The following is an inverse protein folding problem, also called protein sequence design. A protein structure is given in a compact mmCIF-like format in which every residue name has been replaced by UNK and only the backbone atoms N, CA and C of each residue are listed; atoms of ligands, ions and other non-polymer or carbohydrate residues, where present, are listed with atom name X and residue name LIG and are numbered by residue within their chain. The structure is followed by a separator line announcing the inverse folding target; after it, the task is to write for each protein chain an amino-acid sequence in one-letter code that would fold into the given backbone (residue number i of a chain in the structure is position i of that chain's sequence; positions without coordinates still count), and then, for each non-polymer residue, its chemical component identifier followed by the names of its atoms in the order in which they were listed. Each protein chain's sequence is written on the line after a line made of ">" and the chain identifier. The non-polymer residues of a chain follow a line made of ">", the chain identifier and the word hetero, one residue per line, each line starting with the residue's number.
data_IF_896733145628
#
_entry.id   IF_896733145628
#
_cell.length_a   1.000
_cell.length_b   1.000
_cell.length_c   1.000
_cell.angle_alpha   90.00
_cell.angle_beta   90.00
_cell.angle_gamma   90.00
#
_symmetry.space_group_name_H-M   'P 1'
#
loop_
_entity.id
_entity.type
_entity.pdbx_description
1 polymer ?
#
# COMPACT_ATOMS: atom_id res chain seq x y z
N UNK A 1 11.89 -14.99 -12.33
CA UNK A 1 10.86 -15.76 -13.11
C UNK A 1 10.26 -14.21 -14.48
N UNK A 2 10.95 -13.00 -14.01
CA UNK A 2 10.84 -11.99 -15.14
C UNK A 2 9.41 -11.70 -14.74
N UNK A 3 8.83 -11.58 -13.51
CA UNK A 3 7.29 -11.47 -13.20
C UNK A 3 7.67 -9.07 -13.33
N UNK A 4 6.41 -8.88 -13.83
CA UNK A 4 6.63 -7.40 -13.55
C UNK A 4 5.71 -6.80 -12.32
N UNK A 5 6.33 -6.65 -11.05
CA UNK A 5 5.63 -5.87 -10.15
C UNK A 5 4.89 -4.31 -10.24
N UNK A 6 4.27 -3.91 -9.36
CA UNK A 6 3.47 -2.71 -9.55
C UNK A 6 3.58 -2.67 -8.39
N UNK A 7 4.30 -1.51 -7.63
CA UNK A 7 4.03 -1.11 -5.90
C UNK A 7 3.51 -0.10 -5.50
N UNK A 8 2.31 -0.17 -4.68
CA UNK A 8 1.62 1.33 -4.28
C UNK A 8 1.84 1.34 -2.91
N UNK A 9 2.50 2.59 -2.43
CA UNK A 9 2.27 2.64 -0.94
C UNK A 9 1.69 3.82 -0.28
N UNK A 10 0.51 3.97 0.12
CA UNK A 10 0.05 5.09 0.91
C UNK A 10 0.25 5.59 1.85
N UNK A 11 0.84 4.97 2.69
CA UNK A 11 2.03 5.34 3.97
C UNK A 11 3.42 5.41 3.36
N UNK A 12 4.42 6.69 3.15
CA UNK A 12 5.23 6.30 3.13
C UNK A 12 6.24 7.41 3.95
N UNK A 13 7.15 7.19 4.85
CA UNK A 13 7.79 8.06 5.44
C UNK A 13 8.43 8.73 4.84
N UNK A 14 9.03 9.97 5.43
CA UNK A 14 10.33 10.90 4.79
C UNK A 14 11.03 10.66 4.59
N UNK A 15 11.95 9.43 4.66
CA UNK A 15 13.28 8.77 4.44
C UNK A 15 12.92 7.65 3.41
N UNK A 16 14.16 7.43 2.79
CA UNK A 16 14.30 6.63 2.05
C UNK A 16 14.44 5.76 2.45
N UNK A 17 13.88 4.25 2.46
CA UNK A 17 14.59 3.32 3.15
C UNK A 17 15.96 2.20 2.45
N UNK A 18 16.25 1.33 2.68
CA UNK A 18 17.09 0.36 2.24
C UNK A 18 16.49 -0.61 0.82
N UNK A 19 14.91 -1.06 1.21
CA UNK A 19 14.59 -1.24 0.20
C UNK A 19 13.78 -0.58 -0.79
N UNK A 20 13.37 1.01 -0.67
CA UNK A 20 13.10 1.63 -1.60
C UNK A 20 14.33 1.58 -2.44
N UNK A 21 15.60 1.71 -2.18
CA UNK A 21 16.72 1.77 -3.12
C UNK A 21 17.11 0.32 -4.02
N UNK A 22 16.47 -0.61 -3.31
CA UNK A 22 16.46 -1.68 -3.89
C UNK A 22 15.41 -1.96 -4.88
N UNK A 23 14.59 -1.34 -4.49
CA UNK A 23 13.47 -2.04 -5.62
C UNK A 23 13.28 -1.29 -6.35
N UNK A 24 13.68 0.28 -6.37
CA UNK A 24 14.21 1.15 -7.37
C UNK A 24 14.67 0.82 -8.43
N UNK A 25 16.02 0.40 -8.31
CA UNK A 25 17.18 -0.30 -9.22
C UNK A 25 16.73 -1.33 -9.94
N UNK A 26 15.51 -1.79 -9.71
CA UNK A 26 15.00 -3.28 -10.39
C UNK A 26 14.16 -2.63 -11.27
N UNK A 27 14.60 -3.05 -12.52
CA UNK A 27 13.79 -3.31 -14.07
C UNK A 27 12.53 -3.42 -14.04
N UNK A 28 11.61 -4.97 -13.11
CA UNK A 28 10.77 -5.04 -13.39
C UNK A 28 9.88 -4.47 -12.26
N UNK A 29 10.33 -3.84 -11.30
CA UNK A 29 9.73 -3.10 -10.28
C UNK A 29 8.77 -1.50 -10.88
N UNK A 30 7.74 -1.21 -10.89
CA UNK A 30 7.66 0.38 -11.32
C UNK A 30 6.82 0.36 -9.52
N UNK A 31 7.04 1.71 -9.04
CA UNK A 31 6.59 2.14 -7.91
C UNK A 31 5.74 3.30 -7.98
N UNK A 32 4.94 3.63 -7.02
CA UNK A 32 4.10 4.82 -7.36
C UNK A 32 4.03 4.97 -5.05
N UNK A 33 4.02 6.22 -4.86
CA UNK A 33 3.79 6.49 -3.35
C UNK A 33 2.89 7.79 -3.02
N UNK A 34 2.43 8.16 -2.17
CA UNK A 34 1.73 9.34 -1.82
C UNK A 34 2.34 10.11 -1.21
N UNK A 35 2.36 11.12 -2.38
CA UNK A 35 3.79 12.27 -1.94
C UNK A 35 3.48 12.67 -0.18
N UNK A 36 5.10 12.57 0.50
CA UNK A 36 5.18 13.15 1.83
C UNK A 36 3.80 14.15 2.42
N UNK A 37 4.03 13.66 3.33
CA UNK A 37 2.84 14.93 4.25
C UNK A 37 1.67 13.84 4.90
N UNK A 38 1.05 12.52 4.91
CA UNK A 38 0.43 12.02 6.09
C UNK A 38 1.28 11.65 7.36
N UNK A 39 1.65 12.70 7.70
CA UNK A 39 2.47 12.94 9.38
C UNK A 39 0.95 12.25 9.79
N UNK A 40 1.15 11.81 11.21
CA UNK A 40 -0.21 11.69 11.91
C UNK A 40 -0.68 13.28 12.55
N UNK A 41 0.02 14.33 12.69
CA UNK A 41 0.01 15.88 12.86
C UNK A 41 -0.67 16.80 11.57
N UNK A 42 -1.19 15.96 10.57
CA UNK A 42 -1.80 16.92 9.35
C UNK A 42 -2.93 17.10 9.50
N UNK A 43 -2.84 18.66 10.16
CA UNK A 43 -4.06 19.08 10.26
C UNK A 43 -5.00 19.48 8.91
N UNK A 44 -4.25 19.20 7.32
CA UNK A 44 -5.22 19.16 6.34
C UNK A 44 -5.61 18.07 5.73
N UNK A 45 -6.57 17.06 6.12
CA UNK A 45 -7.52 16.35 5.34
C UNK A 45 -7.90 16.49 4.38
N UNK A 46 -8.08 17.86 3.79
CA UNK A 46 -8.23 17.55 2.41
C UNK A 46 -7.16 17.47 1.78
N UNK A 47 -5.89 17.96 2.11
CA UNK A 47 -4.80 17.62 1.18
C UNK A 47 -4.60 16.56 1.42
N UNK A 48 -4.43 15.71 2.33
CA UNK A 48 -4.06 14.13 2.35
C UNK A 48 -5.58 13.60 1.55
N UNK A 49 -6.51 13.62 1.61
CA UNK A 49 -7.62 12.88 0.84
C UNK A 49 -7.34 12.76 -0.75
N UNK A 50 -6.97 13.98 -1.20
CA UNK A 50 -6.59 14.41 -2.78
C UNK A 50 -5.27 13.85 -2.86
N UNK A 51 -4.15 14.00 -2.19
CA UNK A 51 -3.40 13.08 -2.11
C UNK A 51 -3.52 10.94 -2.61
N UNK A 52 -4.07 10.84 -1.67
CA UNK A 52 -4.61 9.13 -1.08
C UNK A 52 -5.45 8.80 -2.66
N UNK A 53 -6.18 10.19 -2.98
CA UNK A 53 -7.04 9.83 -4.45
C UNK A 53 -5.82 10.02 -5.47
N UNK A 54 -5.42 11.47 -5.61
CA UNK A 54 -4.22 10.96 -7.10
C UNK A 54 -3.24 9.70 -7.40
N UNK A 55 -2.96 8.66 -5.64
CA UNK A 55 -2.17 7.53 -5.87
C UNK A 55 -2.92 6.61 -5.92
N UNK A 56 -4.42 6.29 -5.49
CA UNK A 56 -5.19 5.61 -6.16
C UNK A 56 -5.63 5.78 -7.72
N UNK A 57 -5.51 6.60 -8.58
CA UNK A 57 -5.71 6.61 -9.67
C UNK A 57 -4.08 6.18 -10.57
N UNK A 58 -3.09 6.23 -9.93
CA UNK A 58 -1.88 5.40 -10.44
C UNK A 58 -2.47 3.79 -9.98
N UNK A 59 -2.73 3.90 -9.17
CA UNK A 59 -3.30 2.35 -8.91
C UNK A 59 -4.24 1.69 -9.60
N UNK A 60 -5.01 2.40 -10.03
CA UNK A 60 -5.74 1.96 -10.86
C UNK A 60 -5.62 1.61 -11.76
N UNK A 61 -4.76 2.56 -12.77
CA UNK A 61 -3.43 2.29 -13.66
C UNK A 61 -2.70 0.63 -14.13
N UNK A 62 -2.64 0.35 -12.86
CA UNK A 62 -1.12 -1.03 -12.56
C UNK A 62 -2.30 -2.43 -12.51
N UNK A 63 -3.41 -1.98 -11.91
CA UNK A 63 -4.30 -3.01 -11.74
C UNK A 63 -5.51 -3.34 -13.13
N UNK A 64 -5.48 -1.95 -14.00
CA UNK A 64 -5.52 -2.62 -15.47
C UNK A 64 -4.69 -2.67 -16.15
N UNK A 65 -3.50 -2.90 -16.06
CA UNK A 65 -2.60 -3.13 -16.57
C UNK A 65 -2.40 -4.80 -16.99
N UNK A 66 -2.29 -5.51 -18.57
CA UNK A 66 -2.08 -7.05 -18.10
C UNK A 66 -0.74 -7.42 -18.30
N UNK A 67 -0.18 -6.12 -18.61
CA UNK A 67 1.59 -6.42 -18.05
C UNK A 67 2.16 -6.75 -17.06
N UNK A 68 1.62 -6.21 -16.15
CA UNK A 68 2.16 -6.24 -14.55
C UNK A 68 1.38 -7.54 -14.08
N UNK A 69 2.14 -8.24 -13.37
CA UNK A 69 1.71 -10.02 -13.03
C UNK A 69 1.52 -9.85 -11.60
N UNK A 70 1.74 -8.90 -10.55
CA UNK A 70 1.57 -8.56 -8.91
C UNK A 70 1.46 -6.94 -9.07
N UNK A 71 0.31 -6.72 -7.96
CA UNK A 71 -0.05 -5.07 -7.68
C UNK A 71 0.77 -5.49 -6.25
N UNK A 72 0.88 -4.52 -5.56
CA UNK A 72 1.18 -4.35 -4.13
C UNK A 72 0.45 -3.13 -3.87
N UNK A 73 -0.51 -3.19 -3.29
CA UNK A 73 -1.38 -1.90 -2.32
C UNK A 73 -0.92 -1.59 -1.05
N UNK A 74 0.18 -0.99 -0.86
CA UNK A 74 0.97 -1.08 0.42
C UNK A 74 -0.01 0.06 1.59
N UNK A 75 -0.56 -0.41 2.76
CA UNK A 75 -0.98 0.50 3.77
C UNK A 75 -2.29 1.33 3.20
N UNK A 76 -3.19 0.40 2.02
CA UNK A 76 -4.11 0.93 1.55
C UNK A 76 -5.38 1.52 2.34
N UNK A 77 -5.72 0.10 3.54
CA UNK A 77 -6.54 0.04 4.26
C UNK A 77 -6.62 1.44 5.42
N UNK A 78 -5.85 1.82 5.82
CA UNK A 78 -5.59 3.18 6.23
C UNK A 78 -6.29 4.05 5.71
N UNK A 79 -6.06 4.10 4.17
CA UNK A 79 -6.95 4.90 3.34
C UNK A 79 -8.86 5.01 3.30
N UNK A 80 -8.97 3.64 3.19
CA UNK A 80 -10.61 3.47 3.58
C UNK A 80 -10.97 3.64 4.66
N UNK A 81 -9.73 3.49 5.54
CA UNK A 81 -10.50 3.88 7.47
C UNK A 81 -10.94 4.72 7.61
N UNK A 82 -10.27 6.07 7.08
CA UNK A 82 -9.91 7.25 7.43
C UNK A 82 -10.99 7.51 5.88
N UNK A 83 -11.95 7.18 5.39
CA UNK A 83 -12.59 7.77 4.45
C UNK A 83 -12.10 8.61 2.68
N UNK A 84 -11.01 8.45 2.79
CA UNK A 84 -10.12 9.15 2.02
C UNK A 84 -10.74 8.55 0.58
N UNK A 85 -10.59 6.84 0.58
CA UNK A 85 -10.63 6.37 -0.83
C UNK A 85 -12.02 5.51 -0.56
N UNK A 86 -12.88 5.66 -1.21
CA UNK A 86 -13.98 4.82 -1.47
C UNK A 86 -13.81 2.80 -1.93
N UNK A 87 -13.95 2.45 -1.10
CA UNK A 87 -14.24 0.98 -0.83
C UNK A 87 -14.48 0.62 -1.95
N UNK A 88 -15.88 0.66 -2.43
CA UNK A 88 -16.86 0.35 -3.75
C UNK A 88 -15.80 0.52 -4.73
N UNK A 89 -15.08 1.48 -4.89
CA UNK A 89 -13.74 1.83 -6.10
C UNK A 89 -13.29 0.86 -6.20
N UNK A 90 -12.54 0.77 -5.04
CA UNK A 90 -11.66 -0.31 -4.69
C UNK A 90 -11.57 -1.79 -5.27
N UNK A 91 -13.14 -2.16 -4.66
CA UNK A 91 -13.51 -3.32 -5.36
C UNK A 91 -13.78 -3.67 -6.75
N UNK A 92 -14.27 -2.55 -7.35
CA UNK A 92 -14.75 -2.65 -8.50
C UNK A 92 -13.45 -2.83 -8.88
N UNK A 93 -12.28 -2.30 -8.52
CA UNK A 93 -11.09 -1.96 -10.08
C UNK A 93 -10.33 -3.78 -9.41
N UNK A 94 -10.67 -4.22 -8.03
CA UNK A 94 -10.23 -5.53 -8.02
C UNK A 94 -10.62 -6.36 -8.85
N UNK A 95 -12.19 -6.59 -9.35
CA UNK A 95 -12.87 -7.55 -9.37
C UNK A 95 -12.92 -7.65 -11.09
N UNK A 96 -12.07 -5.92 -11.48
CA UNK A 96 -11.96 -6.00 -13.10
C UNK A 96 -10.54 -5.98 -13.76
N UNK A 97 -9.65 -6.14 -12.27
CA UNK A 97 -8.43 -6.74 -12.84
C UNK A 97 -7.59 -7.90 -13.91
N UNK A 98 -6.99 -7.73 -14.54
CA UNK A 98 -6.70 -9.07 -15.65
C UNK A 98 -6.68 -10.37 -15.13
N UNK A 99 -7.09 -10.94 -15.74
CA UNK A 99 -7.21 -12.94 -15.06
C UNK A 99 -5.51 -13.01 -14.78
N UNK A 100 -5.07 -13.66 -13.83
CA UNK A 100 -3.85 -13.67 -13.28
C UNK A 100 -3.02 -12.74 -13.05
N UNK A 101 -3.29 -12.01 -12.75
CA UNK A 101 -3.07 -10.85 -11.88
C UNK A 101 -3.20 -10.74 -10.76
N UNK A 102 -2.17 -11.14 -9.62
CA UNK A 102 -1.82 -11.11 -8.00
C UNK A 102 -1.93 -9.26 -7.80
N UNK A 103 -2.68 -9.89 -6.49
CA UNK A 103 -2.73 -7.95 -5.66
C UNK A 103 -3.01 -8.99 -4.18
N UNK A 104 -1.69 -8.12 -3.96
CA UNK A 104 -1.32 -7.86 -1.79
C UNK A 104 -1.66 -6.79 -1.44
N UNK A 105 -2.64 -6.95 -0.54
CA UNK A 105 -3.37 -5.46 0.47
C UNK A 105 -2.64 -5.68 1.60
N UNK A 106 -2.22 -4.77 2.18
CA UNK A 106 -1.75 -4.37 3.46
C UNK A 106 -2.47 -3.13 4.38
N UNK A 107 -1.84 -3.61 5.36
CA UNK A 107 -2.65 -2.38 6.77
C UNK A 107 -3.16 -2.80 7.65
N UNK A 108 -3.95 -2.41 8.19
CA UNK A 108 -4.48 -2.79 9.24
C UNK A 108 -6.10 -2.06 9.57
N UNK A 109 -6.56 -3.20 10.44
CA UNK A 109 -8.02 -3.53 10.33
C UNK A 109 -8.95 -2.86 8.72
N UNK A 110 -8.40 -4.17 8.27
CA UNK A 110 -9.19 -4.62 6.94
C UNK A 110 -10.75 -5.19 6.74
N UNK A 111 -11.52 -3.80 6.22
CA UNK A 111 -12.91 -4.09 5.94
C UNK A 111 -13.48 -5.13 5.86
N UNK A 112 -14.64 -5.90 6.17
CA UNK A 112 -15.41 -6.81 5.90
C UNK A 112 -15.68 -7.35 4.02
N UNK A 113 -15.72 -6.59 3.33
CA UNK A 113 -15.69 -6.00 2.23
C UNK A 113 -14.07 -6.50 1.36
N UNK A 114 -12.86 -6.11 1.61
CA UNK A 114 -11.46 -6.33 1.23
C UNK A 114 -11.55 -8.14 2.17
N UNK A 115 -12.00 -8.52 3.02
CA UNK A 115 -12.22 -10.07 3.35
C UNK A 115 -12.50 -10.60 2.86
N UNK A 116 -13.57 -10.33 2.05
CA UNK A 116 -14.65 -11.20 1.76
C UNK A 116 -14.00 -10.92 -0.16
N UNK A 117 -13.33 -10.27 -0.56
CA UNK A 117 -13.25 -10.36 -1.90
C UNK A 117 -11.83 -10.93 -2.05
N UNK A 118 -10.79 -11.03 -1.01
CA UNK A 118 -9.46 -11.69 -1.16
C UNK A 118 -9.56 -13.50 -1.25
N UNK A 119 -8.58 -14.25 -1.45
CA UNK A 119 -8.80 -15.73 -1.96
C UNK A 119 -7.80 -16.44 0.01
N UNK A 120 -6.92 -15.09 0.03
CA UNK A 120 -6.60 -15.11 1.54
C UNK A 120 -6.25 -14.30 2.76
N UNK A 121 -6.53 -14.47 3.81
CA UNK A 121 -6.58 -13.19 4.65
C UNK A 121 -5.52 -13.75 5.46
N UNK A 122 -4.64 -12.97 6.19
CA UNK A 122 -3.83 -13.33 7.17
C UNK A 122 -3.77 -12.52 8.55
N UNK A 123 -3.75 -12.60 9.84
CA UNK A 123 -3.58 -11.59 10.58
C UNK A 123 -2.14 -11.64 11.11
N UNK A 124 -1.40 -10.36 11.31
CA UNK A 124 0.09 -10.75 12.06
C UNK A 124 -0.57 -10.16 13.40
N UNK A 125 -0.52 -10.64 14.89
CA UNK A 125 -0.56 -10.12 15.81
C UNK A 125 0.72 -9.15 16.42
N UNK A 126 0.70 -8.27 16.94
CA UNK A 126 1.40 -7.63 18.01
C UNK A 126 1.07 -8.68 19.26
N UNK A 127 2.04 -9.21 19.76
CA UNK A 127 1.89 -10.26 20.56
C UNK A 127 2.96 -9.35 22.23
N UNK A 128 4.29 -8.53 21.21
CA UNK A 128 5.35 -8.09 21.65
C UNK A 128 6.11 -7.52 20.66
N UNK A 129 6.28 -5.75 21.39
CA UNK A 129 6.99 -4.99 20.24
C UNK A 129 8.09 -4.04 20.78
N UNK A 130 9.30 -4.61 20.43
CA UNK A 130 10.01 -3.62 21.14
C UNK A 130 10.55 -2.03 21.42
N UNK A 131 9.35 -1.26 20.70
CA UNK A 131 9.05 -0.35 20.58
C UNK A 131 8.46 0.36 22.27
N UNK A 132 7.43 -0.63 22.76
CA UNK A 132 6.82 -0.83 24.21
C UNK A 132 7.61 -0.72 25.44
N UNK A 133 9.18 -1.36 24.78
CA UNK A 133 10.01 -1.66 25.92
C UNK A 133 10.97 -0.09 25.53
N UNK A 134 10.86 0.62 24.58
CA UNK A 134 11.49 2.21 24.77
C UNK A 134 12.54 1.37 23.43
N UNK A 135 12.85 0.49 23.01
CA UNK A 135 14.13 0.06 22.17
C UNK A 135 13.65 0.95 20.77
N UNK A 136 15.00 1.85 20.40
CA UNK A 136 14.89 2.51 18.88
C UNK A 136 14.98 1.42 18.15
N UNK A 137 13.87 2.27 16.70
CA UNK A 137 14.27 1.53 15.24
C UNK A 137 15.90 1.71 15.14
N UNK A 138 16.93 0.30 14.40
CA UNK A 138 17.85 0.40 13.95
C UNK A 138 17.95 0.55 12.76
N UNK A 139 19.43 1.56 11.90
CA UNK A 139 19.28 1.48 10.85
C UNK A 139 20.00 -0.26 10.11
N UNK A 140 19.62 -0.87 9.27
CA UNK A 140 19.56 -1.96 7.94
C UNK A 140 18.55 -3.02 9.14
N UNK A 141 17.71 -3.08 10.40
CA UNK A 141 17.09 -3.45 10.29
C UNK A 141 15.36 -3.10 10.47
N UNK A 142 15.65 -1.85 11.24
CA UNK A 142 14.25 -1.63 11.33
C UNK A 142 13.82 -0.20 10.22
N UNK A 143 14.63 0.39 9.98
CA UNK A 143 15.43 1.45 8.77
C UNK A 143 16.34 1.41 7.56
#
# INVERSE_FOLDING_TARGET
>A
YEMKVALVRFLKGEQQTGEDLFLDSNPNVVSAHMESGFTWNTQDQELDKKRAGETWLEAEKFLANPEINLVVLDEITYMINYNYLDEKSILKALSNRPEGQHVVITGRAASEGIIEASDTVSEVKDVKHAFRANIRAQKGIDL
#
